data_IF_516949507655
#
_entry.id   IF_516949507655
#
_cell.length_a   1.000
_cell.length_b   1.000
_cell.length_c   1.000
_cell.angle_alpha   90.00
_cell.angle_beta   90.00
_cell.angle_gamma   90.00
#
_symmetry.space_group_name_H-M   'P 1'
#
loop_
_entity.id
_entity.type
_entity.pdbx_description
1 polymer ?
#
# COMPACT_ATOMS: atom_id res chain seq x y z
N UNK A 1 -46.77 -7.29 12.80
CA UNK A 1 -46.03 -6.12 13.61
C UNK A 1 -44.69 -6.48 14.56
N UNK A 2 -44.27 -7.74 14.51
CA UNK A 2 -42.94 -7.79 15.33
C UNK A 2 -41.48 -7.22 14.07
N UNK A 3 -41.89 -7.37 13.00
CA UNK A 3 -40.39 -6.90 12.60
C UNK A 3 -40.99 -5.20 12.34
N UNK A 4 -41.70 -4.85 12.00
CA UNK A 4 -41.83 -2.97 12.04
C UNK A 4 -41.30 -2.74 13.83
N UNK A 5 -41.42 -2.89 14.42
CA UNK A 5 -41.11 -2.83 15.80
C UNK A 5 -39.61 -3.18 15.75
N UNK A 6 -38.71 -3.49 15.09
CA UNK A 6 -37.44 -4.14 15.03
C UNK A 6 -36.97 -2.80 14.41
N UNK A 7 -37.20 -3.06 12.84
CA UNK A 7 -37.24 -1.78 11.85
C UNK A 7 -36.93 -0.41 12.85
N UNK A 8 -38.05 -0.32 13.81
CA UNK A 8 -37.84 1.17 14.46
C UNK A 8 -36.88 1.08 15.37
N UNK A 9 -36.59 -0.19 15.85
CA UNK A 9 -35.73 -0.09 16.61
C UNK A 9 -34.23 0.27 16.11
N UNK A 10 -33.67 -0.47 15.36
CA UNK A 10 -32.62 -0.67 14.35
C UNK A 10 -32.25 1.16 14.18
N UNK A 11 -33.53 1.79 13.24
CA UNK A 11 -33.32 2.97 13.33
C UNK A 11 -33.44 3.97 14.40
N UNK A 12 -34.10 3.82 15.60
CA UNK A 12 -32.77 4.24 16.98
C UNK A 12 -31.83 4.20 17.01
N UNK A 13 -31.66 3.06 17.00
CA UNK A 13 -29.96 3.06 17.98
C UNK A 13 -28.67 3.32 16.63
N UNK A 14 -29.42 3.56 15.10
CA UNK A 14 -29.16 4.19 13.98
C UNK A 14 -28.78 5.47 14.21
N UNK A 15 -29.78 5.95 15.03
CA UNK A 15 -29.80 7.51 15.22
C UNK A 15 -28.99 8.07 15.77
N UNK A 16 -28.66 7.22 17.24
CA UNK A 16 -28.41 7.26 18.11
C UNK A 16 -26.43 7.05 17.74
N UNK A 17 -25.80 6.51 17.06
CA UNK A 17 -24.77 6.47 16.52
C UNK A 17 -24.31 7.42 15.55
N UNK A 18 -25.14 8.43 14.97
CA UNK A 18 -25.30 8.95 13.88
C UNK A 18 -25.05 10.62 14.51
N UNK A 19 -26.09 10.51 15.72
CA UNK A 19 -25.37 11.80 16.16
C UNK A 19 -24.26 12.40 16.07
N UNK A 20 -23.53 11.86 17.32
CA UNK A 20 -21.99 12.22 17.40
C UNK A 20 -21.26 12.10 16.72
N UNK A 21 -21.43 11.39 15.28
CA UNK A 21 -20.43 11.05 13.83
C UNK A 21 -20.88 12.57 13.01
N UNK A 22 -22.24 12.38 12.56
CA UNK A 22 -22.51 13.19 11.67
C UNK A 22 -23.58 14.48 11.74
N UNK A 23 -24.18 14.64 13.36
CA UNK A 23 -25.21 15.25 13.68
C UNK A 23 -24.94 16.20 14.23
N UNK A 24 -23.74 16.43 14.76
CA UNK A 24 -23.09 17.47 15.69
C UNK A 24 -21.74 17.91 14.88
N UNK A 25 -21.69 18.80 14.07
CA UNK A 25 -20.15 19.64 13.49
C UNK A 25 -19.54 20.52 13.91
N UNK A 26 -18.31 20.66 14.24
CA UNK A 26 -17.57 21.83 14.59
C UNK A 26 -17.59 22.71 13.26
N UNK A 27 -18.18 23.96 13.36
CA UNK A 27 -18.08 24.85 12.42
C UNK A 27 -17.45 26.16 12.83
N UNK A 28 -16.14 26.30 12.52
CA UNK A 28 -15.51 27.68 12.68
C UNK A 28 -15.89 28.75 12.24
N UNK A 29 -16.60 30.07 12.20
CA UNK A 29 -16.52 31.41 12.40
C UNK A 29 -16.30 32.29 12.96
N UNK A 30 -14.55 32.53 12.01
CA UNK A 30 -14.41 33.32 13.15
C UNK A 30 -13.08 32.88 13.80
N UNK A 31 -13.61 33.64 14.97
CA UNK A 31 -12.58 32.94 15.93
C UNK A 31 -13.41 32.31 16.88
N UNK A 32 -14.46 32.25 16.57
CA UNK A 32 -15.85 31.05 17.50
C UNK A 32 -15.68 29.80 16.64
N UNK A 33 -16.00 28.44 17.33
CA UNK A 33 -15.67 27.44 17.67
C UNK A 33 -17.79 27.20 17.37
N UNK A 34 -18.56 27.57 16.59
CA UNK A 34 -19.80 27.16 17.02
C UNK A 34 -20.40 25.41 16.28
N UNK A 35 -20.93 24.81 17.36
CA UNK A 35 -21.53 23.58 17.11
C UNK A 35 -23.32 23.69 15.66
N UNK A 36 -22.45 23.42 14.70
CA UNK A 36 -23.83 23.40 13.68
C UNK A 36 -24.08 21.76 13.45
N UNK A 37 -25.18 22.02 14.08
CA UNK A 37 -26.74 20.52 14.42
C UNK A 37 -26.68 20.21 12.69
N UNK A 38 -26.55 19.12 12.09
CA UNK A 38 -27.08 18.45 10.93
C UNK A 38 -28.07 17.60 10.84
N UNK A 39 -29.25 17.94 11.38
CA UNK A 39 -30.22 16.84 12.08
C UNK A 39 -30.55 16.04 10.84
N UNK A 40 -30.58 16.76 9.48
CA UNK A 40 -31.14 16.39 8.19
C UNK A 40 -29.95 15.03 7.28
N UNK A 41 -28.96 14.53 7.77
CA UNK A 41 -28.18 13.68 7.60
C UNK A 41 -28.85 12.31 8.24
N UNK A 42 -28.65 12.92 9.61
CA UNK A 42 -29.50 11.76 10.64
C UNK A 42 -30.80 11.43 10.87
N UNK A 43 -31.59 12.22 10.35
CA UNK A 43 -32.78 11.36 10.31
C UNK A 43 -33.01 10.82 8.50
N UNK A 44 -32.06 10.87 7.43
CA UNK A 44 -32.32 9.98 6.34
C UNK A 44 -31.71 8.69 6.85
N UNK A 45 -30.20 9.04 7.41
CA UNK A 45 -29.80 7.56 7.61
C UNK A 45 -30.93 6.43 8.57
N UNK A 46 -31.72 7.17 10.14
CA UNK A 46 -33.04 6.86 10.07
C UNK A 46 -34.16 5.88 9.32
N UNK A 47 -34.10 6.68 8.44
CA UNK A 47 -35.12 6.71 7.33
C UNK A 47 -34.83 5.72 6.67
N UNK A 48 -33.41 5.45 6.26
CA UNK A 48 -32.92 4.23 4.89
C UNK A 48 -33.24 3.06 5.96
N UNK A 49 -32.12 3.11 7.12
CA UNK A 49 -32.25 2.01 8.08
C UNK A 49 -33.72 1.49 8.30
N UNK A 50 -34.78 2.16 8.80
CA UNK A 50 -35.72 1.75 9.02
C UNK A 50 -37.05 1.16 7.16
N UNK A 51 -37.04 1.34 6.42
CA UNK A 51 -37.36 1.18 5.48
C UNK A 51 -36.68 0.10 4.75
N UNK A 52 -35.09 0.13 4.69
CA UNK A 52 -34.34 -1.36 4.54
C UNK A 52 -34.83 -2.34 5.49
N UNK A 53 -35.06 -2.29 6.39
CA UNK A 53 -35.02 -3.41 7.37
C UNK A 53 -36.89 -4.03 7.64
N UNK A 54 -37.53 -2.50 7.66
CA UNK A 54 -39.08 -2.77 6.89
C UNK A 54 -39.20 -3.92 5.74
N UNK A 55 -38.37 -3.66 4.80
CA UNK A 55 -38.19 -4.64 3.62
C UNK A 55 -37.48 -5.90 3.45
N UNK A 56 -36.76 -6.03 4.31
CA UNK A 56 -35.91 -7.08 4.42
C UNK A 56 -36.25 -8.62 4.97
N UNK A 57 -37.65 -8.45 5.57
CA UNK A 57 -38.26 -10.03 5.43
C UNK A 57 -39.04 -10.37 4.42
N UNK A 58 -39.73 -8.92 3.63
CA UNK A 58 -40.66 -9.43 2.33
C UNK A 58 -39.57 -9.23 1.19
N UNK A 59 -37.88 -9.05 0.56
CA UNK A 59 -37.31 -9.44 -0.10
C UNK A 59 -36.44 -11.03 0.52
N UNK A 60 -36.18 -11.13 1.11
CA UNK A 60 -35.30 -12.03 1.69
C UNK A 60 -36.06 -12.99 2.40
N UNK A 61 -37.50 -13.44 2.37
CA UNK A 61 -38.08 -14.36 2.66
C UNK A 61 -36.90 -15.77 2.50
N UNK A 62 -35.93 -16.55 3.91
CA UNK A 62 -35.28 -17.56 3.32
C UNK A 62 -36.48 -18.51 3.00
N UNK A 63 -35.64 -18.68 1.78
CA UNK A 63 -35.73 -20.26 1.03
C UNK A 63 -34.94 -20.74 1.67
N UNK A 64 -35.88 -22.19 2.32
CA UNK A 64 -34.78 -23.26 3.05
C UNK A 64 -34.24 -23.76 1.66
N UNK A 65 -32.93 -23.52 1.34
CA UNK A 65 -32.27 -24.63 0.50
C UNK A 65 -31.35 -23.99 -0.81
N UNK A 66 -31.49 -22.53 -0.63
CA UNK A 66 -30.24 -21.88 -1.76
C UNK A 66 -29.20 -21.22 -0.91
N UNK A 67 -28.39 -22.35 -1.04
CA UNK A 67 -26.45 -21.82 -0.43
C UNK A 67 -26.43 -20.87 -1.58
N UNK A 68 -26.26 -19.33 -1.34
CA UNK A 68 -25.83 -18.27 -1.83
C UNK A 68 -24.47 -18.56 -2.52
N UNK A 69 -24.26 -19.92 -3.47
CA UNK A 69 -22.86 -19.87 -4.27
C UNK A 69 -22.93 -18.29 -5.17
N UNK A 70 -22.13 -17.46 -4.86
CA UNK A 70 -21.70 -16.49 -5.20
C UNK A 70 -21.16 -16.61 -6.79
N UNK A 71 -22.17 -16.51 -7.74
CA UNK A 71 -22.11 -16.94 -8.95
C UNK A 71 -20.46 -16.86 -9.63
N UNK A 72 -19.72 -17.87 -9.82
CA UNK A 72 -18.52 -17.60 -10.01
C UNK A 72 -18.24 -16.96 -11.18
N UNK A 73 -17.78 -15.94 -11.07
CA UNK A 73 -17.45 -15.01 -12.75
C UNK A 73 -17.15 -16.32 -13.76
N UNK A 74 -17.51 -16.49 -15.17
CA UNK A 74 -17.01 -17.37 -15.97
C UNK A 74 -15.89 -17.37 -16.24
N UNK A 75 -15.58 -18.07 -16.25
CA UNK A 75 -13.30 -18.31 -16.45
C UNK A 75 -13.29 -17.51 -17.54
N UNK A 76 -12.43 -16.28 -17.50
CA UNK A 76 -12.58 -15.12 -18.95
C UNK A 76 -11.83 -15.94 -19.62
N UNK A 77 -11.76 -16.11 -20.50
CA UNK A 77 -10.39 -16.54 -21.63
C UNK A 77 -9.24 -15.61 -21.86
N UNK A 78 -8.31 -16.49 -21.35
CA UNK A 78 -6.94 -15.88 -21.33
C UNK A 78 -6.48 -14.20 -21.82
N UNK A 79 -7.13 -14.36 -23.06
CA UNK A 79 -7.19 -13.27 -23.86
C UNK A 79 -8.18 -11.56 -23.51
N UNK A 80 -9.59 -12.39 -23.06
CA UNK A 80 -10.35 -11.57 -22.63
C UNK A 80 -9.96 -11.18 -21.09
N UNK A 81 -9.35 -11.53 -19.94
CA UNK A 81 -8.50 -11.54 -18.75
C UNK A 81 -7.56 -10.49 -19.18
N UNK A 82 -6.86 -10.60 -20.48
CA UNK A 82 -5.84 -9.74 -20.62
C UNK A 82 -6.18 -8.31 -20.59
N UNK A 83 -7.32 -7.92 -22.05
CA UNK A 83 -8.09 -6.81 -22.43
C UNK A 83 -8.71 -6.44 -21.26
N UNK A 84 -9.29 -6.77 -20.06
CA UNK A 84 -9.93 -6.36 -19.18
C UNK A 84 -8.81 -5.78 -18.10
N UNK A 85 -7.86 -6.22 -18.05
CA UNK A 85 -6.51 -5.80 -17.20
C UNK A 85 -6.21 -4.38 -18.58
N UNK A 86 -6.19 -4.27 -19.05
CA UNK A 86 -5.76 -3.52 -20.48
C UNK A 86 -6.44 -2.47 -20.01
N UNK A 87 -7.64 -2.69 -19.90
CA UNK A 87 -8.77 -1.59 -20.08
C UNK A 87 -8.56 -0.68 -18.77
N UNK A 88 -8.68 -1.83 -17.57
CA UNK A 88 -8.30 -1.23 -16.16
C UNK A 88 -7.29 -0.11 -16.13
N UNK A 89 -6.10 -0.66 -16.58
CA UNK A 89 -4.91 -0.15 -17.13
C UNK A 89 -5.19 1.56 -17.61
N UNK A 90 -5.82 1.40 -18.95
CA UNK A 90 -6.17 2.31 -19.56
C UNK A 90 -6.72 3.71 -18.56
N UNK A 91 -7.90 3.13 -17.97
CA UNK A 91 -8.88 4.13 -16.95
C UNK A 91 -7.90 4.60 -16.30
N UNK A 92 -7.27 4.05 -15.54
CA UNK A 92 -6.17 4.17 -14.30
C UNK A 92 -5.44 5.59 -14.66
N UNK A 93 -4.65 5.55 -15.65
CA UNK A 93 -3.79 6.47 -16.53
C UNK A 93 -4.74 7.83 -17.20
N UNK A 94 -6.13 7.15 -17.17
CA UNK A 94 -6.81 8.87 -18.01
C UNK A 94 -7.76 9.69 -16.66
N UNK A 95 -7.83 8.75 -15.88
CA UNK A 95 -8.83 9.27 -14.11
C UNK A 95 -7.83 10.50 -13.57
N UNK A 96 -7.06 10.53 -13.25
CA UNK A 96 -6.37 11.58 -12.95
C UNK A 96 -6.39 12.89 -13.24
N UNK A 97 -7.06 12.79 -14.83
CA UNK A 97 -6.84 14.30 -15.55
C UNK A 97 -8.07 15.03 -15.40
N UNK A 98 -9.33 14.00 -14.54
CA UNK A 98 -10.55 14.30 -14.26
C UNK A 98 -10.78 14.65 -12.77
N UNK A 99 -9.92 14.17 -11.80
CA UNK A 99 -10.20 14.19 -10.83
C UNK A 99 -9.39 15.12 -9.90
N UNK A 100 -9.83 15.78 -8.66
CA UNK A 100 -9.20 16.52 -7.76
C UNK A 100 -8.21 16.05 -6.87
N UNK A 101 -7.57 17.18 -6.85
CA UNK A 101 -6.29 17.18 -5.55
C UNK A 101 -5.90 15.71 -4.73
N UNK A 102 -7.21 15.50 -4.21
CA UNK A 102 -7.26 14.80 -2.81
C UNK A 102 -7.21 13.38 -3.47
N UNK A 103 -8.42 13.36 -4.50
CA UNK A 103 -8.52 11.97 -4.94
C UNK A 103 -7.53 11.34 -5.40
N UNK A 104 -6.74 11.94 -6.13
CA UNK A 104 -4.63 11.99 -7.23
C UNK A 104 -4.25 11.48 -5.71
N UNK A 105 -3.88 12.29 -4.75
CA UNK A 105 -3.43 12.18 -3.79
C UNK A 105 -3.43 10.40 -2.94
N UNK A 106 -4.67 10.57 -2.77
CA UNK A 106 -5.22 9.32 -1.85
C UNK A 106 -4.56 8.03 -2.85
N UNK A 107 -5.27 8.12 -4.10
CA UNK A 107 -4.64 7.25 -5.07
C UNK A 107 -3.26 6.80 -5.41
N UNK A 108 -2.92 7.93 -5.57
CA UNK A 108 -1.47 7.51 -5.58
C UNK A 108 -0.98 7.05 -3.66
N UNK A 109 -1.56 6.78 -2.53
CA UNK A 109 -0.89 6.55 -1.47
C UNK A 109 -1.64 4.50 -1.63
N UNK A 110 -2.86 4.31 -2.17
CA UNK A 110 -3.05 3.41 -2.61
C UNK A 110 -2.01 2.52 -4.09
N UNK A 111 -1.57 3.45 -4.48
CA UNK A 111 -0.83 2.85 -5.39
C UNK A 111 1.00 2.31 -4.73
N UNK A 112 0.97 2.71 -3.63
CA UNK A 112 2.17 3.08 -2.99
C UNK A 112 2.27 1.34 -2.21
N UNK A 113 0.70 1.38 -1.35
CA UNK A 113 0.61 0.20 -1.05
C UNK A 113 0.18 -1.34 -1.56
N UNK A 114 -0.21 -1.13 -2.46
CA UNK A 114 0.03 -1.89 -4.11
C UNK A 114 0.86 -2.53 -4.09
N UNK A 115 2.17 -1.60 -4.18
CA UNK A 115 3.53 -2.29 -4.54
C UNK A 115 3.92 -2.91 -3.15
N UNK A 116 3.85 -2.22 -2.06
CA UNK A 116 4.08 -3.15 -0.71
C UNK A 116 3.44 -4.47 -0.36
N UNK A 117 2.56 -4.01 -0.50
CA UNK A 117 1.71 -5.51 -0.85
C UNK A 117 1.79 -6.39 -2.00
N UNK A 118 2.31 -6.04 -2.86
CA UNK A 118 2.93 -7.09 -4.01
C UNK A 118 4.51 -7.66 -3.47
N UNK A 119 4.91 -6.94 -3.05
CA UNK A 119 6.17 -7.22 -1.85
C UNK A 119 5.98 -8.15 -1.11
N UNK A 120 5.19 -7.82 -0.11
CA UNK A 120 4.91 -8.80 0.66
C UNK A 120 3.88 -9.93 0.54
N UNK A 121 3.50 -10.23 -0.55
CA UNK A 121 2.70 -11.50 -0.77
C UNK A 121 3.51 -12.48 -1.54
N UNK A 122 5.14 -11.77 -2.18
CA UNK A 122 6.35 -13.14 -2.59
C UNK A 122 6.67 -13.82 -1.18
N UNK A 123 6.82 -13.13 0.40
CA UNK A 123 7.08 -13.66 1.08
C UNK A 123 5.96 -14.07 2.00
N UNK A 124 4.80 -14.02 2.03
CA UNK A 124 3.78 -14.42 3.10
C UNK A 124 2.56 -15.78 2.03
N UNK A 125 2.04 -14.84 0.96
CA UNK A 125 1.41 -15.32 0.16
C UNK A 125 2.07 -16.73 -0.39
N UNK A 126 3.21 -16.54 -1.75
CA UNK A 126 3.65 -17.61 -2.28
C UNK A 126 5.05 -18.67 -1.20
N UNK A 127 6.06 -17.93 0.00
CA UNK A 127 6.47 -18.88 0.54
C UNK A 127 5.62 -19.59 1.81
N UNK A 128 4.83 -18.87 1.85
CA UNK A 128 4.23 -18.86 3.39
C UNK A 128 5.15 -18.61 4.86
N UNK A 129 6.07 -18.01 4.62
CA UNK A 129 6.35 -16.92 5.74
C UNK A 129 5.89 -15.86 6.19
N UNK A 130 5.10 -15.64 7.47
CA UNK A 130 5.17 -15.09 8.10
C UNK A 130 5.64 -13.82 8.48
N UNK A 131 5.66 -12.35 7.80
CA UNK A 131 6.69 -11.51 7.85
C UNK A 131 5.49 -10.61 8.86
N UNK A 132 5.88 -10.17 10.06
CA UNK A 132 4.89 -8.98 10.63
C UNK A 132 6.06 -7.41 10.47
N UNK A 133 7.19 -7.54 10.08
CA UNK A 133 8.60 -6.91 9.93
C UNK A 133 8.92 -5.92 8.97
N UNK A 134 7.54 -6.49 7.91
CA UNK A 134 7.82 -5.53 6.40
C UNK A 134 8.22 -4.01 6.28
N UNK A 135 7.57 -3.08 7.48
CA UNK A 135 7.46 -1.62 7.51
C UNK A 135 9.23 -1.51 7.65
N UNK A 136 10.03 -2.34 8.23
CA UNK A 136 11.54 -2.21 8.64
C UNK A 136 12.22 -2.17 7.03
N UNK A 137 11.69 -3.02 6.14
CA UNK A 137 12.48 -2.80 4.84
C UNK A 137 11.54 -1.76 4.00
N UNK A 138 10.29 -1.27 4.17
CA UNK A 138 9.99 0.13 3.85
C UNK A 138 10.79 1.29 4.17
N UNK A 139 10.38 1.47 5.23
CA UNK A 139 11.59 2.43 5.67
C UNK A 139 12.74 2.24 5.45
N UNK A 140 13.84 1.27 5.82
CA UNK A 140 15.45 1.43 5.25
C UNK A 140 15.15 1.89 3.63
N UNK A 141 14.77 1.80 2.32
CA UNK A 141 14.38 1.69 1.55
C UNK A 141 14.08 3.62 1.48
N UNK A 142 13.06 3.99 2.01
CA UNK A 142 12.46 5.21 2.56
C UNK A 142 14.28 6.40 2.74
N UNK A 143 14.38 5.63 4.04
CA UNK A 143 15.84 5.95 4.78
C UNK A 143 16.83 6.34 3.41
N UNK A 144 17.39 5.48 2.77
CA UNK A 144 18.11 5.14 1.73
C UNK A 144 17.89 6.49 1.17
N UNK A 145 16.93 6.19 0.15
CA UNK A 145 16.49 7.67 -0.59
C UNK A 145 17.10 9.17 -0.24
N UNK A 146 16.41 9.61 0.95
CA UNK A 146 17.01 10.25 1.73
C UNK A 146 18.24 10.83 2.08
N UNK A 147 18.63 9.78 2.62
CA UNK A 147 20.14 10.18 2.58
C UNK A 147 21.31 10.13 1.39
N UNK A 148 20.92 8.88 0.40
CA UNK A 148 21.68 9.33 -0.85
C UNK A 148 21.28 10.81 -1.73
N UNK A 149 20.25 11.28 -1.46
CA UNK A 149 19.97 12.68 -1.76
C UNK A 149 20.56 13.47 -0.79
N UNK A 150 20.64 13.36 0.90
CA UNK A 150 21.54 14.85 1.04
C UNK A 150 22.92 14.58 0.82
N UNK A 151 23.85 13.19 1.03
CA UNK A 151 24.78 13.27 0.86
C UNK A 151 25.29 13.31 -0.03
N UNK A 152 24.84 12.49 -0.96
CA UNK A 152 25.53 12.14 -2.22
C UNK A 152 24.98 12.81 -3.50
N UNK A 153 23.77 13.59 -3.36
CA UNK A 153 22.90 14.48 -4.26
C UNK A 153 22.55 13.79 -5.26
N UNK A 154 22.33 12.33 -4.74
CA UNK A 154 21.51 11.27 -6.27
C UNK A 154 20.60 11.65 -6.32
N UNK A 155 19.85 12.08 -7.57
CA UNK A 155 18.66 11.91 -7.94
C UNK A 155 17.51 10.88 -7.68
N UNK A 156 16.69 10.57 -8.33
CA UNK A 156 15.39 9.81 -7.35
C UNK A 156 16.08 8.24 -8.44
N UNK A 157 16.11 8.51 -9.59
CA UNK A 157 16.50 8.10 -10.35
C UNK A 157 17.80 6.56 -10.21
N UNK A 158 18.80 7.46 -9.64
CA UNK A 158 19.91 6.68 -9.56
C UNK A 158 19.55 5.68 -7.81
N UNK A 159 19.09 6.67 -6.98
CA UNK A 159 18.99 6.09 -5.65
C UNK A 159 17.60 5.35 -5.86
N UNK A 160 16.94 5.08 -6.27
CA UNK A 160 15.52 4.22 -6.47
C UNK A 160 16.08 2.55 -6.49
N UNK A 161 16.99 2.19 -7.49
CA UNK A 161 18.17 0.72 -7.91
C UNK A 161 18.45 0.87 -6.35
N UNK A 162 19.05 1.94 -5.68
CA UNK A 162 20.13 1.30 -4.67
C UNK A 162 19.33 0.92 -3.34
N UNK A 163 18.09 1.81 -3.10
CA UNK A 163 16.73 1.81 -2.10
C UNK A 163 16.33 0.40 -2.54
N UNK A 164 15.88 -0.53 -3.52
CA UNK A 164 15.83 -1.60 -3.84
C UNK A 164 17.39 -2.52 -3.33
N UNK A 165 18.32 -2.09 -3.83
CA UNK A 165 19.36 -3.18 -2.89
C UNK A 165 19.49 -2.68 -1.76
N UNK A 166 19.50 -1.89 -1.46
CA UNK A 166 19.37 -1.90 0.35
C UNK A 166 18.73 -3.18 1.20
N UNK A 167 17.34 -2.44 0.41
CA UNK A 167 16.11 -3.52 0.86
C UNK A 167 16.70 -5.42 1.01
N UNK A 168 16.90 -5.38 -0.47
CA UNK A 168 17.76 -7.02 -0.27
C UNK A 168 18.27 -6.80 0.83
N UNK A 169 19.39 -6.44 0.63
CA UNK A 169 20.66 -6.51 1.93
C UNK A 169 20.23 -6.98 3.22
N UNK A 170 19.26 -5.59 3.56
CA UNK A 170 18.66 -6.05 4.73
C UNK A 170 17.70 -7.59 4.53
N UNK A 171 17.18 -7.44 3.78
CA UNK A 171 16.27 -8.82 3.55
C UNK A 171 17.08 -10.21 3.36
N UNK A 172 18.08 -10.00 2.99
CA UNK A 172 19.08 -11.14 3.08
C UNK A 172 19.52 -11.24 4.22
N UNK A 173 19.97 -10.27 5.03
CA UNK A 173 20.76 -10.35 6.51
C UNK A 173 19.78 -10.65 7.64
N UNK A 174 18.11 -10.10 7.42
CA UNK A 174 17.16 -10.65 8.28
C UNK A 174 16.86 -12.35 7.79
N UNK A 175 16.94 -12.07 6.89
CA UNK A 175 16.95 -13.76 6.42
C UNK A 175 17.85 -14.95 7.07
N UNK A 176 18.64 -14.82 7.19
CA UNK A 176 19.63 -15.72 8.09
C UNK A 176 19.26 -16.19 9.35
N UNK A 177 19.13 -15.52 10.26
CA UNK A 177 18.53 -15.73 11.44
C UNK A 177 17.00 -16.63 11.42
N UNK A 178 16.64 -15.87 10.84
CA UNK A 178 14.55 -16.31 10.34
C UNK A 178 14.98 -18.11 9.64
N UNK A 179 15.87 -18.13 9.58
CA UNK A 179 15.97 -19.25 8.57
C UNK A 179 15.83 -20.22 9.93
N UNK A 180 15.88 -20.28 10.50
CA UNK A 180 15.60 -21.31 12.24
C UNK A 180 14.77 -21.81 12.69
N UNK A 181 13.76 -20.17 12.40
CA UNK A 181 12.93 -20.36 13.08
C UNK A 181 11.09 -20.75 12.43
N UNK A 182 10.15 -21.03 12.88
CA UNK A 182 9.10 -21.88 12.25
C UNK A 182 7.67 -21.20 12.64
N UNK A 183 6.53 -20.99 12.02
CA UNK A 183 5.16 -20.69 12.71
C UNK A 183 5.48 -18.98 13.25
N UNK A 184 4.72 -19.01 14.52
CA UNK A 184 4.75 -17.60 15.40
C UNK A 184 5.99 -17.07 15.74
N UNK A 185 7.29 -18.03 16.42
CA UNK A 185 8.83 -17.43 16.48
C UNK A 185 9.12 -16.56 14.83
N UNK A 186 9.05 -16.88 13.87
CA UNK A 186 9.17 -16.11 12.63
C UNK A 186 8.55 -15.05 12.59
N UNK A 187 7.38 -15.04 12.86
CA UNK A 187 6.38 -13.66 12.90
C UNK A 187 7.16 -12.35 14.00
N UNK A 188 7.52 -13.20 15.19
CA UNK A 188 8.33 -12.57 16.80
C UNK A 188 9.24 -11.42 16.23
N UNK A 189 9.72 -12.62 15.35
CA UNK A 189 11.50 -12.00 15.41
C UNK A 189 11.10 -10.55 14.29
N UNK A 190 10.67 -11.56 13.12
CA UNK A 190 10.30 -10.39 11.78
C UNK A 190 9.56 -8.54 12.62
N UNK A 191 8.49 -8.68 13.54
CA UNK A 191 8.04 -7.60 14.30
C UNK A 191 9.23 -7.25 15.11
N UNK A 192 10.12 -8.05 15.51
CA UNK A 192 11.41 -6.95 16.66
C UNK A 192 12.08 -6.58 15.51
N UNK A 193 12.74 -7.52 14.55
CA UNK A 193 13.65 -6.56 13.61
C UNK A 193 12.57 -4.83 12.44
N UNK A 194 11.52 -4.80 12.59
CA UNK A 194 10.99 -3.84 12.08
C UNK A 194 10.77 -2.76 12.98
N UNK A 195 10.80 -2.98 14.16
CA UNK A 195 10.73 -2.22 15.54
C UNK A 195 12.58 -1.92 15.69
N UNK A 196 13.20 -2.59 15.53
CA UNK A 196 15.01 -2.93 16.16
C UNK A 196 15.23 -1.15 14.78
N UNK A 197 14.42 -1.29 13.60
CA UNK A 197 14.91 -0.53 12.60
C UNK A 197 14.28 0.81 13.06
N UNK A 198 13.38 0.66 13.21
CA UNK A 198 12.57 2.19 13.66
C UNK A 198 13.45 2.57 14.75
N UNK A 199 13.66 2.19 16.32
CA UNK A 199 14.24 2.17 17.07
C UNK A 199 15.42 3.11 16.89
N UNK A 200 16.21 2.12 15.72
CA UNK A 200 17.67 2.96 15.29
C UNK A 200 17.58 3.66 14.76
N UNK A 201 16.62 4.15 13.79
CA UNK A 201 16.52 5.04 13.37
C UNK A 201 15.97 6.81 14.37
N UNK A 202 15.35 6.36 14.87
CA UNK A 202 15.35 7.13 16.24
C UNK A 202 16.35 7.66 17.00
N UNK A 203 17.59 6.86 17.43
CA UNK A 203 18.61 7.06 18.37
C UNK A 203 19.66 7.67 17.30
N UNK A 204 19.69 6.89 15.80
CA UNK A 204 20.77 7.93 15.20
C UNK A 204 20.60 9.26 14.72
N UNK A 205 20.36 10.36 15.01
CA UNK A 205 20.45 11.99 14.95
C UNK A 205 21.81 12.11 14.47
N UNK A 206 22.95 11.62 13.88
CA UNK A 206 23.87 12.50 13.75
C UNK A 206 23.62 11.72 11.87
N UNK A 207 23.03 10.96 11.64
CA UNK A 207 22.53 10.13 10.60
C UNK A 207 21.21 10.36 10.14
N UNK A 208 20.37 10.31 10.53
CA UNK A 208 18.87 9.88 9.92
C UNK A 208 18.00 11.62 10.83
N UNK A 209 18.87 12.21 11.82
CA UNK A 209 17.86 13.43 12.06
C UNK A 209 17.05 13.03 13.66
N UNK A 210 17.26 11.73 13.65
CA UNK A 210 16.34 11.18 14.87
C UNK A 210 14.87 11.32 14.75
N UNK A 211 14.40 12.02 15.96
CA UNK A 211 12.82 11.82 15.29
C UNK A 211 12.21 12.68 14.83
N UNK A 212 13.00 13.56 14.12
CA UNK A 212 12.58 15.29 13.11
C UNK A 212 12.79 14.26 11.81
N UNK A 213 13.33 13.21 11.72
CA UNK A 213 13.69 13.02 9.87
C UNK A 213 14.60 13.73 9.22
N UNK A 214 14.59 13.31 8.28
CA UNK A 214 15.39 14.33 6.85
C UNK A 214 14.05 14.58 6.19
N UNK A 215 14.40 16.12 6.27
CA UNK A 215 13.37 16.72 5.08
C UNK A 215 13.82 17.24 4.05
N UNK A 216 13.05 18.18 2.65
CA UNK A 216 14.06 18.71 1.59
C UNK A 216 14.11 17.76 0.64
N UNK A 217 13.63 16.58 0.56
CA UNK A 217 13.73 15.19 -0.17
C UNK A 217 13.23 16.01 -1.77
N UNK A 218 13.55 16.09 -2.89
CA UNK A 218 13.20 16.57 -3.96
C UNK A 218 12.02 15.44 -4.41
N UNK A 219 10.99 16.37 -4.94
CA UNK A 219 10.49 15.37 -5.78
C UNK A 219 10.95 14.69 -7.33
N UNK A 220 10.70 13.63 -8.11
CA UNK A 220 11.63 12.69 -9.01
C UNK A 220 10.97 13.89 -9.73
N UNK A 221 12.21 13.73 -10.27
CA UNK A 221 12.43 14.18 -11.64
C UNK A 221 11.74 13.77 -13.02
N UNK A 222 11.81 14.22 -14.31
CA UNK A 222 10.99 14.14 -15.58
C UNK A 222 11.97 14.01 -16.33
N UNK A 223 12.65 12.53 -16.59
CA UNK A 223 14.16 12.94 -18.34
C UNK A 223 15.37 13.71 -17.13
N UNK A 224 14.71 13.93 -16.18
CA UNK A 224 16.38 15.09 -16.01
C UNK A 224 15.69 16.04 -15.58
N UNK A 225 14.06 16.71 -15.97
CA UNK A 225 13.97 17.87 -15.23
C UNK A 225 13.12 18.03 -14.03
N UNK A 226 13.07 19.61 -13.39
CA UNK A 226 12.27 19.43 -12.04
C UNK A 226 10.98 19.63 -12.38
N UNK A 227 10.12 19.62 -11.80
CA UNK A 227 8.81 19.97 -11.89
C UNK A 227 8.09 20.68 -10.68
N UNK A 228 9.02 21.87 -10.54
CA UNK A 228 9.50 22.86 -9.93
C UNK A 228 8.83 24.02 -10.42
N UNK A 229 8.20 24.92 -9.58
CA UNK A 229 8.08 26.32 -10.37
C UNK A 229 9.10 27.20 -10.66
N UNK A 230 10.10 27.13 -10.39
CA UNK A 230 11.06 27.35 -10.46
C UNK A 230 12.25 26.55 -10.57
N UNK A 231 13.15 26.06 -11.40
CA UNK A 231 14.32 25.55 -11.61
C UNK A 231 15.41 25.62 -10.15
N UNK A 232 15.49 24.72 -9.34
CA UNK A 232 16.67 24.76 -8.21
C UNK A 232 17.94 24.72 -8.79
N UNK A 233 18.50 24.91 -9.88
CA UNK A 233 20.01 25.41 -10.70
C UNK A 233 19.71 26.71 -11.46
N UNK A 234 20.41 27.24 -11.06
CA UNK A 234 21.20 27.91 -12.16
C UNK A 234 21.55 27.94 -13.60
N UNK A 235 19.74 28.17 -14.43
CA UNK A 235 20.46 27.86 -16.07
C UNK A 235 19.44 26.54 -16.42
N UNK A 236 18.75 25.12 -15.07
CA UNK A 236 18.18 24.66 -15.55
C UNK A 236 16.34 25.13 -15.77
N UNK A 237 15.83 24.24 -16.79
CA UNK A 237 14.53 24.64 -17.54
C UNK A 237 13.97 23.58 -16.81
N UNK A 238 12.85 23.94 -16.08
CA UNK A 238 11.72 22.93 -15.58
C UNK A 238 10.75 22.53 -16.15
N UNK A 239 10.72 21.11 -16.24
CA UNK A 239 9.75 20.25 -17.23
C UNK A 239 8.67 21.39 -18.21
N UNK A 240 8.03 22.56 -16.92
CA UNK A 240 6.57 23.52 -17.69
C UNK A 240 7.28 24.29 -18.60
N UNK A 241 8.61 24.58 -18.22
CA UNK A 241 8.83 25.79 -18.69
C UNK A 241 9.52 25.54 -20.72
N UNK A 242 9.98 23.62 -20.37
CA UNK A 242 10.66 23.14 -21.91
C UNK A 242 9.50 22.51 -22.28
N UNK A 243 7.90 22.34 -22.26
CA UNK A 243 6.84 22.05 -22.58
C UNK A 243 5.65 23.37 -22.81
N UNK A 244 6.47 24.77 -22.64
CA UNK A 244 5.43 25.98 -22.42
C UNK A 244 4.21 26.32 -21.91
N UNK A 245 4.12 25.29 -21.14
CA UNK A 245 2.87 25.20 -20.26
C UNK A 245 2.97 26.11 -19.05
N UNK A 246 1.70 26.09 -18.38
CA UNK A 246 1.50 27.27 -17.23
C UNK A 246 1.30 26.32 -15.92
N UNK A 247 2.29 26.54 -14.92
CA UNK A 247 2.61 25.69 -13.91
C UNK A 247 1.40 25.54 -13.40
N UNK A 248 0.75 24.48 -13.09
CA UNK A 248 -0.23 24.29 -11.93
C UNK A 248 0.87 23.23 -10.93
N UNK A 249 0.06 22.87 -9.52
CA UNK A 249 -0.12 22.00 -8.68
C UNK A 249 -0.33 20.59 -9.29
N UNK A 250 -1.33 20.82 -9.79
CA UNK A 250 -2.13 19.69 -9.87
C UNK A 250 -1.29 18.32 -10.89
N UNK A 251 -0.46 19.63 -11.83
CA UNK A 251 0.27 17.88 -12.50
C UNK A 251 1.02 17.76 -12.25
N UNK A 252 1.93 18.17 -10.92
CA UNK A 252 3.16 17.58 -10.38
C UNK A 252 2.94 16.30 -9.42
N UNK A 253 1.58 16.34 -8.88
CA UNK A 253 0.43 15.58 -8.54
C UNK A 253 0.09 14.43 -9.65
N UNK A 254 -0.51 15.12 -10.41
CA UNK A 254 -0.63 13.69 -11.59
C UNK A 254 0.28 13.07 -12.10
N UNK A 255 1.49 13.92 -11.99
CA UNK A 255 2.80 13.14 -12.92
C UNK A 255 3.03 12.07 -11.58
N UNK A 256 3.37 12.73 -10.52
CA UNK A 256 3.45 11.38 -9.62
C UNK A 256 2.88 9.96 -9.05
N UNK A 257 1.39 10.13 -9.45
CA UNK A 257 0.64 9.27 -9.21
C UNK A 257 0.70 8.29 -10.62
N UNK A 258 1.01 8.85 -11.83
CA UNK A 258 1.62 8.39 -13.22
C UNK A 258 2.77 7.81 -13.07
N UNK A 259 3.46 7.83 -12.07
CA UNK A 259 4.76 7.80 -12.06
C UNK A 259 4.85 6.01 -10.79
N UNK A 260 3.97 6.36 -9.96
CA UNK A 260 3.88 5.44 -8.90
C UNK A 260 3.15 4.10 -9.60
N UNK A 261 2.06 4.69 -10.58
CA UNK A 261 1.27 3.99 -11.67
C UNK A 261 2.08 2.74 -12.38
N UNK A 262 3.21 3.81 -12.98
CA UNK A 262 4.23 2.70 -13.80
C UNK A 262 4.98 1.80 -12.75
N UNK A 263 5.48 2.69 -11.65
CA UNK A 263 6.74 1.80 -10.97
C UNK A 263 5.22 0.51 -10.30
N UNK A 264 4.11 0.47 -9.76
CA UNK A 264 3.55 -0.51 -9.71
C UNK A 264 3.18 -1.64 -10.79
N UNK A 265 2.89 -0.62 -11.84
CA UNK A 265 2.87 -1.83 -13.01
C UNK A 265 3.92 -2.93 -13.58
N UNK A 266 5.02 -2.16 -12.94
CA UNK A 266 6.39 -2.93 -13.14
C UNK A 266 6.19 -3.65 -12.47
N UNK A 267 5.93 -3.48 -11.00
CA UNK A 267 5.99 -4.25 -9.79
C UNK A 267 5.08 -5.83 -10.21
N UNK A 268 4.07 -5.30 -10.47
CA UNK A 268 3.51 -6.35 -10.68
C UNK A 268 3.85 -7.23 -12.19
N UNK A 269 4.09 -6.54 -13.21
CA UNK A 269 4.85 -7.69 -14.19
C UNK A 269 6.19 -8.15 -14.04
N UNK A 270 7.11 -7.75 -12.73
CA UNK A 270 8.31 -8.61 -12.35
C UNK A 270 7.73 -9.82 -11.15
N UNK A 271 6.83 -9.20 -10.28
CA UNK A 271 6.25 -10.19 -9.63
C UNK A 271 5.35 -11.69 -10.46
N UNK A 272 5.05 -11.16 -11.87
CA UNK A 272 4.11 -12.20 -12.10
C UNK A 272 5.11 -13.10 -13.14
N UNK A 273 5.83 -12.35 -13.58
CA UNK A 273 7.10 -13.33 -14.10
C UNK A 273 7.39 -14.50 -13.07
N UNK A 274 8.26 -13.58 -11.94
CA UNK A 274 9.09 -14.31 -10.75
C UNK A 274 8.05 -15.66 -10.41
N UNK A 275 6.39 -15.48 -10.14
CA UNK A 275 6.23 -16.68 -9.71
C UNK A 275 5.97 -17.65 -10.58
N UNK A 276 6.00 -17.08 -11.82
CA UNK A 276 6.01 -18.65 -12.87
C UNK A 276 7.36 -19.39 -13.31
N UNK A 277 8.25 -18.38 -12.74
CA UNK A 277 9.59 -18.95 -12.77
C UNK A 277 9.72 -19.90 -11.73
N UNK A 278 11.08 -20.89 -11.89
CA UNK A 278 11.37 -22.40 -11.34
C UNK A 278 11.63 -21.69 -9.87
N UNK A 279 12.14 -20.48 -9.46
CA UNK A 279 12.67 -19.92 -8.41
C UNK A 279 11.04 -19.62 -7.65
N UNK A 280 10.00 -19.07 -8.22
CA UNK A 280 8.39 -18.88 -7.34
C UNK A 280 7.70 -20.11 -7.36
N UNK A 281 7.79 -21.48 -8.37
CA UNK A 281 7.41 -22.49 -8.06
C UNK A 281 8.46 -23.15 -7.00
N UNK A 282 9.26 -23.11 -6.80
CA UNK A 282 10.02 -23.84 -5.25
C UNK A 282 9.32 -22.76 -4.35
N UNK A 283 9.25 -21.56 -4.10
CA UNK A 283 8.40 -20.90 -2.55
C UNK A 283 7.19 -21.83 -2.68
N UNK A 284 5.92 -21.92 -3.71
CA UNK A 284 4.72 -22.51 -3.91
C UNK A 284 5.31 -23.96 -3.00
N UNK A 285 6.12 -24.81 -3.66
CA UNK A 285 6.33 -26.12 -3.38
C UNK A 285 6.93 -26.14 -1.46
N UNK A 286 7.90 -24.83 -1.20
CA UNK A 286 7.99 -24.97 0.39
C UNK A 286 6.71 -24.55 0.96
N UNK A 287 5.91 -23.51 0.33
CA UNK A 287 4.90 -23.54 1.17
C UNK A 287 3.78 -24.66 1.98
N UNK A 288 4.18 -25.77 0.91
CA UNK A 288 2.95 -26.80 0.79
C UNK A 288 3.84 -27.80 1.93
N UNK A 289 4.92 -27.99 1.38
CA UNK A 289 5.82 -29.72 2.47
C UNK A 289 7.18 -29.08 2.29
N UNK A 290 7.67 -28.39 3.12
CA UNK A 290 9.27 -28.25 3.62
C UNK A 290 9.93 -29.89 3.49
N UNK A 291 9.54 -30.42 3.75
CA UNK A 291 10.65 -32.10 4.26
C UNK A 291 10.29 -32.87 2.87
N UNK A 292 9.13 -32.65 1.97
CA UNK A 292 8.79 -33.02 0.64
C UNK A 292 9.81 -32.42 -0.26
N UNK A 293 10.34 -31.21 -0.44
CA UNK A 293 11.12 -30.55 -1.01
C UNK A 293 12.37 -30.74 -0.75
N UNK A 294 12.94 -30.64 0.50
CA UNK A 294 14.29 -31.24 0.76
C UNK A 294 14.53 -32.64 0.37
N UNK A 295 13.52 -33.53 0.51
CA UNK A 295 14.05 -34.80 -0.02
C UNK A 295 13.94 -35.37 -1.62
N UNK A 296 13.30 -33.79 -2.42
CA UNK A 296 13.79 -33.72 -3.96
C UNK A 296 15.02 -32.87 -4.08
N UNK A 297 15.78 -32.86 -3.03
CA UNK A 297 17.09 -32.06 -3.16
C UNK A 297 17.06 -30.80 -3.27
N UNK A 298 15.74 -29.71 -3.23
CA UNK A 298 15.65 -28.52 -2.93
C UNK A 298 16.70 -28.02 -1.72
N UNK A 299 17.00 -26.87 -2.05
CA UNK A 299 17.25 -26.43 -0.68
C UNK A 299 16.81 -25.15 0.09
N UNK A 300 15.81 -25.61 1.64
CA UNK A 300 14.93 -24.58 1.74
C UNK A 300 15.57 -23.42 2.33
N UNK A 301 16.89 -22.97 2.72
CA UNK A 301 18.09 -22.17 3.05
C UNK A 301 17.87 -21.50 2.36
N UNK A 302 17.87 -21.51 1.12
CA UNK A 302 18.12 -20.76 -0.36
C UNK A 302 16.55 -20.32 -0.66
N UNK A 303 16.00 -21.08 -0.57
CA UNK A 303 14.12 -20.28 -1.46
C UNK A 303 13.62 -19.30 -0.24
N UNK A 304 13.96 -19.67 0.97
CA UNK A 304 13.08 -18.79 2.38
C UNK A 304 13.85 -17.74 1.88
N UNK A 305 15.50 -17.71 2.02
CA UNK A 305 15.99 -16.48 1.68
C UNK A 305 15.90 -15.67 0.00
N UNK A 306 15.85 -16.41 -0.72
CA UNK A 306 15.43 -15.24 -2.09
C UNK A 306 13.67 -15.06 -1.81
N UNK A 307 12.79 -15.90 -0.99
CA UNK A 307 11.90 -15.26 -1.25
C UNK A 307 11.50 -13.74 -0.16
N UNK A 308 12.43 -13.71 0.71
CA UNK A 308 12.92 -12.41 1.84
C UNK A 308 13.57 -11.15 0.83
N UNK A 309 14.31 -11.63 0.28
CA UNK A 309 15.30 -10.85 -0.38
C UNK A 309 14.31 -9.99 -1.68
N UNK A 310 13.54 -10.62 -2.25
CA UNK A 310 12.76 -10.29 -3.33
C UNK A 310 11.59 -9.12 -2.83
N UNK A 311 11.11 -9.85 -1.55
CA UNK A 311 9.96 -9.40 -1.14
C UNK A 311 10.40 -7.69 -0.50
N UNK A 312 11.82 -7.79 0.31
CA UNK A 312 12.09 -6.79 0.83
C UNK A 312 13.07 -5.54 -0.27
N UNK A 313 12.96 -5.92 -1.65
CA UNK A 313 13.44 -5.21 -2.90
C UNK A 313 12.48 -4.34 -2.92
N UNK A 314 10.86 -4.89 -2.92
CA UNK A 314 9.96 -4.14 -3.61
C UNK A 314 9.73 -3.90 -2.02
N UNK A 315 9.57 -3.60 -1.10
CA UNK A 315 9.69 -2.64 0.01
C UNK A 315 10.28 -1.97 -0.10
N UNK A 316 11.91 -1.43 -0.27
CA UNK A 316 12.87 -0.50 -0.59
C UNK A 316 12.28 0.38 -2.12
N UNK A 317 12.12 0.02 -2.86
CA UNK A 317 11.32 0.71 -4.23
C UNK A 317 10.03 1.47 -3.49
N UNK A 318 8.85 1.03 -2.71
CA UNK A 318 7.95 1.74 -2.36
C UNK A 318 8.71 2.45 -0.91
N UNK A 319 9.41 2.65 -0.53
CA UNK A 319 9.55 2.92 0.60
C UNK A 319 10.59 4.76 -0.12
N UNK A 320 11.16 4.50 -0.66
CA UNK A 320 12.17 5.19 -1.77
C UNK A 320 11.14 6.36 -2.48
N UNK A 321 9.79 5.64 -3.09
CA UNK A 321 9.19 6.63 -3.96
C UNK A 321 7.77 7.30 -2.45
N UNK A 322 7.59 6.68 -1.25
CA UNK A 322 7.37 7.63 -1.01
C UNK A 322 7.56 8.48 -0.02
N UNK A 323 9.29 8.30 -0.04
CA UNK A 323 9.75 9.37 0.74
C UNK A 323 10.06 10.37 -0.54
N UNK A 324 10.34 10.19 -1.68
CA UNK A 324 10.45 11.39 -2.59
C UNK A 324 8.82 11.92 -2.78
N UNK A 325 7.66 11.69 -2.46
CA UNK A 325 5.80 12.06 -2.97
C UNK A 325 6.21 12.75 -1.89
N UNK A 326 6.25 12.32 -0.37
CA UNK A 326 6.28 13.15 0.98
C UNK A 326 7.22 14.34 0.99
N UNK A 327 8.42 13.95 1.08
CA UNK A 327 9.32 14.82 0.70
C UNK A 327 10.20 15.07 2.23
N UNK A 328 9.21 14.25 3.05
CA UNK A 328 9.87 14.51 4.79
C UNK A 328 10.11 12.70 4.66
N UNK A 329 11.08 12.05 5.31
CA UNK A 329 11.05 10.88 6.13
C UNK A 329 11.62 11.21 7.70
N UNK A 330 10.21 10.59 8.40
CA UNK A 330 10.53 10.06 9.54
C UNK A 330 10.31 8.85 10.67
N UNK A 331 10.56 8.41 11.39
CA UNK A 331 11.05 7.20 11.73
C UNK A 331 9.30 6.91 12.13
N UNK A 332 8.52 7.77 12.71
CA UNK A 332 7.56 7.66 13.26
C UNK A 332 5.89 7.19 11.88
N UNK A 333 6.49 7.31 10.62
CA UNK A 333 5.71 6.94 9.63
C UNK A 333 6.05 5.03 9.70
N UNK A 334 6.74 4.74 9.80
CA UNK A 334 7.02 3.44 9.91
C UNK A 334 6.63 2.03 11.37
N UNK A 335 5.27 2.64 11.59
CA UNK A 335 5.07 1.74 12.38
C UNK A 335 4.36 0.18 12.49
N UNK A 336 4.37 -0.71 13.89
CA UNK A 336 3.99 -1.50 13.41
C UNK A 336 2.72 -1.53 12.87
N UNK A 337 1.82 -0.87 13.20
CA UNK A 337 0.20 -0.72 12.45
C UNK A 337 0.06 -0.74 10.66
N UNK A 338 1.25 0.00 10.15
CA UNK A 338 1.24 0.39 8.93
C UNK A 338 2.03 -1.39 8.44
N UNK A 339 2.58 -2.24 9.08
CA UNK A 339 3.17 -3.31 8.43
C UNK A 339 1.74 -4.09 8.57
N UNK A 340 0.34 -3.91 9.95
CA UNK A 340 -0.17 -4.83 9.87
C UNK A 340 -1.50 -4.15 8.42
N UNK A 341 -1.25 -3.30 8.56
CA UNK A 341 -2.23 -3.01 7.13
C UNK A 341 -1.81 -3.31 5.92
N UNK A 342 -0.41 -3.48 5.48
CA UNK A 342 0.11 -4.32 4.36
C UNK A 342 -0.38 -5.50 4.41
N UNK A 343 -0.25 -6.22 5.42
CA UNK A 343 -0.42 -8.02 5.74
C UNK A 343 -2.21 -7.64 5.53
N UNK A 344 -2.60 -7.14 5.72
CA UNK A 344 -4.03 -7.16 5.72
C UNK A 344 -4.90 -7.24 4.09
N UNK A 345 -4.15 -6.10 3.47
CA UNK A 345 -4.03 -6.06 1.80
C UNK A 345 -3.88 -7.23 1.48
N UNK A 346 -2.86 -7.89 1.66
CA UNK A 346 -1.90 -9.33 1.15
C UNK A 346 -3.70 -10.12 1.73
N UNK A 347 -4.04 -10.27 3.03
CA UNK A 347 -4.67 -11.57 3.90
C UNK A 347 -6.18 -11.36 2.77
N UNK A 348 -6.53 -10.16 3.31
CA UNK A 348 -8.27 -9.71 1.91
C UNK A 348 -7.82 -9.97 1.01
N UNK A 349 -7.12 -9.41 0.45
CA UNK A 349 -6.81 -9.65 -1.59
C UNK A 349 -6.30 -11.16 -1.55
N UNK A 350 -6.16 -12.42 -0.79
CA UNK A 350 -6.06 -13.36 -0.60
C UNK A 350 -4.60 -14.07 -1.17
N UNK A 351 -3.80 -14.74 -0.26
CA UNK A 351 -2.63 -15.51 -0.34
C UNK A 351 -2.53 -15.94 -0.61
N UNK A 352 -1.10 -15.27 -1.80
CA UNK A 352 -0.91 -16.13 -3.56
C UNK A 352 -1.39 -15.46 -4.77
N UNK A 353 -2.95 -14.89 -4.53
CA UNK A 353 -3.48 -13.83 -5.64
C UNK A 353 -2.58 -12.73 -5.56
N UNK A 354 -1.83 -12.60 -7.05
CA UNK A 354 -1.61 -11.22 -7.53
C UNK A 354 -2.71 -10.04 -7.67
N UNK A 355 -3.81 -10.58 -8.15
CA UNK A 355 -5.24 -9.61 -8.59
C UNK A 355 -5.59 -9.49 -7.78
N UNK A 356 -6.17 -10.51 -6.37
CA UNK A 356 -7.02 -9.64 -5.51
C UNK A 356 -6.51 -8.92 -4.44
N UNK A 357 -4.68 -8.92 -4.21
CA UNK A 357 -3.88 -7.72 -4.12
C UNK A 357 -3.86 -6.26 -4.94
#
# INVERSE_FOLDING_TARGET
MKNIKNAFFAALLTGIMLVPIFGLGLVRKGINTEIQADWSIVLWGMLIVFVVQAIKPYVFKKRPGVRFTLPRAPALNQKSSTLLLAVVFLVAVIWPFFSGRSQIDIATLVLIYVMLGLGLNIVVGFAGLLDLGFVGFYAVGAYTYALLYHWADWGFWQALPMAGIMGAFFGFLLGFPVLRLRGDYLAIVTLGFGEIIRLLLVNLYDFTGGPDGISGIPKPTVFGYEMTRRASEEGAQTFHQMMGWKFDTLDVIIYLYLMALALAFITLIISSRLVRMPIGRAWEALREDEIACRSLGLNPTRIKLSAFTLGATFAGFGGAFFAARQGLVNPESFTFIESALILAIVVLGGMGSQFGV
#
